data_IF_539882424588
#
_entry.id   IF_539882424588
#
_cell.length_a   1.000
_cell.length_b   1.000
_cell.length_c   1.000
_cell.angle_alpha   90.00
_cell.angle_beta   90.00
_cell.angle_gamma   90.00
#
_symmetry.space_group_name_H-M   'P 1'
#
loop_
_entity.id
_entity.type
_entity.pdbx_description
1 polymer ?
#
# COMPACT_ATOMS: atom_id res chain seq x y z
N UNK A 1 -20.58 48.30 -3.80
CA UNK A 1 -20.33 47.01 -5.11
C UNK A 1 -19.32 46.78 -5.02
N UNK A 2 -17.78 47.39 -5.00
CA UNK A 2 -16.22 47.06 -5.22
C UNK A 2 -16.28 45.92 -3.91
N UNK A 3 -16.81 46.10 -2.70
CA UNK A 3 -16.05 45.10 -1.65
C UNK A 3 -16.48 44.27 -1.85
N UNK A 4 -18.14 43.76 -2.53
CA UNK A 4 -18.40 42.09 -2.57
C UNK A 4 -17.61 41.10 -4.12
N UNK A 5 -16.37 41.82 -4.50
CA UNK A 5 -15.81 41.30 -5.73
C UNK A 5 -14.64 41.10 -4.94
N UNK A 6 -13.63 41.49 -4.21
CA UNK A 6 -12.83 41.22 -3.44
C UNK A 6 -13.10 40.29 -2.55
N UNK A 7 -13.99 39.65 -2.05
CA UNK A 7 -14.18 39.29 -1.04
C UNK A 7 -14.23 37.54 -2.02
N UNK A 8 -14.99 37.75 -3.09
CA UNK A 8 -14.59 36.39 -4.19
C UNK A 8 -13.10 36.24 -4.59
N UNK A 9 -12.43 37.06 -5.14
CA UNK A 9 -11.04 36.95 -5.62
C UNK A 9 -10.41 36.36 -4.16
N UNK A 10 -10.41 36.87 -2.81
CA UNK A 10 -9.56 36.24 -1.88
C UNK A 10 -10.39 34.68 -1.52
N UNK A 11 -11.25 34.71 -2.02
CA UNK A 11 -11.94 33.02 -1.67
C UNK A 11 -11.24 32.27 -2.78
N UNK A 12 -10.84 33.08 -3.87
CA UNK A 12 -10.45 32.04 -4.81
C UNK A 12 -8.85 31.76 -4.67
N UNK A 13 -8.36 33.20 -4.37
CA UNK A 13 -6.65 32.38 -4.06
C UNK A 13 -6.98 31.90 -2.71
N UNK A 14 -7.46 31.91 -1.73
CA UNK A 14 -7.36 30.89 -0.70
C UNK A 14 -7.36 29.56 -1.14
N UNK A 15 -8.49 29.15 -1.89
CA UNK A 15 -8.65 27.73 -2.52
C UNK A 15 -7.72 27.12 -3.62
N UNK A 16 -6.80 28.39 -3.86
CA UNK A 16 -5.93 27.90 -4.78
C UNK A 16 -4.74 27.27 -4.22
N UNK A 17 -4.62 28.19 -2.69
CA UNK A 17 -3.09 27.98 -2.07
C UNK A 17 -3.57 26.14 -1.18
N UNK A 18 -4.85 26.36 -1.00
CA UNK A 18 -5.10 24.61 -0.05
C UNK A 18 -4.41 23.39 -1.41
N UNK A 19 -4.48 23.75 -2.73
CA UNK A 19 -4.32 22.48 -3.66
C UNK A 19 -2.90 22.53 -3.81
N UNK A 20 -1.92 22.39 -3.01
CA UNK A 20 -0.21 22.44 -3.79
C UNK A 20 0.19 21.70 -2.24
N UNK A 21 -0.58 20.79 -1.51
CA UNK A 21 -0.38 19.86 -0.50
C UNK A 21 0.82 18.93 -1.07
N UNK A 22 1.71 19.10 -1.47
CA UNK A 22 2.95 17.93 -2.41
C UNK A 22 3.40 17.03 -1.05
N UNK A 23 2.49 16.03 -0.73
CA UNK A 23 3.20 15.19 0.20
C UNK A 23 4.78 14.57 0.22
N UNK A 24 5.57 15.05 0.45
CA UNK A 24 6.85 14.60 0.17
C UNK A 24 6.73 13.10 -0.04
N UNK A 25 7.55 12.45 -0.90
CA UNK A 25 7.32 10.93 -0.92
C UNK A 25 8.25 10.83 -0.01
N UNK A 26 8.35 9.49 0.60
CA UNK A 26 9.67 8.94 1.91
C UNK A 26 10.00 7.72 1.13
N UNK A 27 11.35 7.19 1.15
CA UNK A 27 11.99 5.64 0.45
C UNK A 27 12.07 5.48 2.30
N UNK A 28 11.85 4.23 2.27
CA UNK A 28 12.43 3.16 3.36
C UNK A 28 13.88 2.56 2.47
N UNK A 29 14.71 2.20 3.02
CA UNK A 29 15.81 1.16 2.14
C UNK A 29 15.65 0.42 3.30
N UNK A 30 15.57 -0.99 3.07
CA UNK A 30 16.44 -2.09 4.06
C UNK A 30 17.46 -2.85 3.20
N UNK A 31 19.22 -2.56 3.56
CA UNK A 31 19.77 -3.21 3.14
C UNK A 31 20.68 -4.40 3.81
N UNK A 32 20.16 -5.33 2.75
CA UNK A 32 21.46 -6.62 3.81
C UNK A 32 22.15 -7.15 4.29
N UNK A 33 23.12 -6.01 3.81
CA UNK A 33 24.37 -5.77 4.58
C UNK A 33 24.30 -4.84 6.31
N UNK A 34 22.95 -4.33 6.22
CA UNK A 34 23.13 -3.21 7.37
C UNK A 34 22.00 -3.92 8.13
N UNK A 35 20.75 -3.89 8.00
CA UNK A 35 19.15 -4.19 8.15
C UNK A 35 19.02 -5.63 8.87
N UNK A 36 19.41 -6.58 9.60
CA UNK A 36 19.78 -7.91 9.40
C UNK A 36 17.75 -8.75 10.61
N UNK A 37 17.62 -9.76 9.82
CA UNK A 37 15.97 -10.16 11.02
C UNK A 37 17.60 -10.95 11.92
N UNK A 38 16.38 -11.95 12.34
CA UNK A 38 16.97 -12.73 13.61
C UNK A 38 17.90 -13.57 12.86
N UNK A 39 17.11 -14.50 12.06
CA UNK A 39 17.89 -15.87 11.24
C UNK A 39 18.75 -15.40 9.99
N UNK A 40 19.87 -16.51 10.44
CA UNK A 40 21.49 -16.92 9.30
C UNK A 40 20.80 -17.89 8.70
N UNK A 41 21.03 -18.09 7.50
CA UNK A 41 20.96 -19.12 6.33
C UNK A 41 21.93 -20.30 6.47
N UNK A 42 22.45 -20.39 7.73
CA UNK A 42 23.25 -21.79 8.49
C UNK A 42 22.57 -23.20 8.39
N UNK A 43 21.41 -22.97 8.52
CA UNK A 43 20.47 -24.32 8.84
C UNK A 43 20.21 -25.00 7.08
N UNK A 44 21.08 -25.59 6.57
CA UNK A 44 20.66 -26.67 5.40
C UNK A 44 19.47 -26.10 4.49
N UNK A 45 19.42 -24.83 4.26
CA UNK A 45 18.49 -24.77 2.78
C UNK A 45 17.15 -24.89 3.38
N UNK A 46 16.40 -25.18 4.61
CA UNK A 46 15.38 -24.78 6.03
C UNK A 46 15.38 -24.34 6.52
N UNK A 47 14.26 -23.19 6.23
CA UNK A 47 13.96 -21.79 7.15
C UNK A 47 13.90 -22.06 8.16
N UNK A 48 14.14 -20.93 8.70
CA UNK A 48 14.16 -21.52 10.33
C UNK A 48 12.95 -20.79 11.20
N UNK A 49 11.92 -20.34 9.98
CA UNK A 49 10.87 -19.54 10.66
C UNK A 49 10.14 -18.47 9.80
N UNK A 50 9.32 -17.65 10.12
CA UNK A 50 9.00 -16.71 9.94
C UNK A 50 9.88 -14.84 10.29
N UNK A 51 10.43 -14.47 9.43
CA UNK A 51 11.94 -13.53 9.68
C UNK A 51 11.16 -12.23 9.41
N UNK A 52 11.49 -11.06 10.08
CA UNK A 52 11.19 -9.76 9.82
C UNK A 52 12.22 -9.08 10.39
N UNK A 53 11.89 -7.62 9.60
CA UNK A 53 12.64 -6.62 9.90
C UNK A 53 11.51 -5.29 9.72
N UNK A 54 11.62 -4.23 11.07
CA UNK A 54 10.98 -3.14 10.65
C UNK A 54 11.67 -1.93 11.29
N UNK A 55 11.80 -0.74 10.28
CA UNK A 55 12.42 0.53 10.11
C UNK A 55 11.34 1.47 9.86
N UNK A 56 12.04 2.46 10.27
CA UNK A 56 10.97 3.84 10.00
C UNK A 56 9.68 3.69 10.11
N UNK A 57 8.86 2.71 10.47
CA UNK A 57 7.20 2.20 10.27
C UNK A 57 6.76 1.86 9.64
N UNK A 58 7.98 0.82 8.19
CA UNK A 58 7.88 -0.05 7.70
C UNK A 58 8.36 -1.48 8.21
N UNK A 59 7.38 -2.76 7.66
CA UNK A 59 8.33 -3.98 8.34
C UNK A 59 8.42 -4.81 6.46
N UNK A 60 9.05 -5.27 6.39
CA UNK A 60 9.46 -6.19 5.59
C UNK A 60 9.41 -7.99 6.22
N UNK A 61 8.61 -8.63 6.16
CA UNK A 61 8.54 -10.04 6.81
C UNK A 61 8.72 -11.43 5.65
N UNK A 62 9.02 -12.29 5.61
CA UNK A 62 8.70 -13.65 5.55
C UNK A 62 8.47 -14.85 6.08
N UNK A 63 7.47 -15.19 5.58
CA UNK A 63 6.98 -16.62 6.53
C UNK A 63 7.54 -17.27 6.71
N UNK A 64 8.46 -17.79 5.89
CA UNK A 64 9.71 -18.41 6.16
C UNK A 64 11.03 -18.17 5.33
N UNK A 65 12.00 -18.17 5.85
CA UNK A 65 12.93 -17.61 5.69
C UNK A 65 14.52 -17.09 6.41
N UNK A 66 14.75 -16.13 5.89
CA UNK A 66 16.96 -15.82 6.37
C UNK A 66 17.03 -14.26 6.26
N UNK A 67 16.49 -13.36 6.96
CA UNK A 67 17.05 -12.07 6.61
C UNK A 67 18.04 -11.82 7.26
N UNK A 68 19.33 -12.86 8.18
CA UNK A 68 20.65 -12.53 7.86
C UNK A 68 21.31 -13.36 7.25
N UNK A 69 21.03 -13.44 6.32
CA UNK A 69 21.76 -14.49 5.69
C UNK A 69 22.77 -14.10 5.03
N UNK A 70 23.81 -14.95 4.11
CA UNK A 70 25.07 -14.97 3.42
C UNK A 70 25.05 -15.56 2.56
N UNK A 71 25.68 -15.03 1.32
CA UNK A 71 25.89 -16.06 0.39
C UNK A 71 27.18 -17.32 1.01
N UNK A 72 27.15 -18.28 1.06
CA UNK A 72 28.07 -19.52 0.88
C UNK A 72 30.07 -19.14 0.35
N UNK A 73 29.23 -18.49 -0.52
CA UNK A 73 30.90 -18.16 -1.86
C UNK A 73 31.54 -16.64 -1.57
N UNK A 74 30.57 -16.04 -2.08
CA UNK A 74 31.21 -14.02 -2.28
C UNK A 74 30.66 -13.78 -0.45
N UNK A 75 30.29 -14.96 0.88
CA UNK A 75 29.81 -13.90 1.34
C UNK A 75 28.88 -12.94 1.60
N UNK A 76 28.68 -12.30 0.33
CA UNK A 76 27.92 -10.92 0.58
C UNK A 76 26.88 -11.44 1.37
N UNK A 77 26.07 -10.20 1.74
CA UNK A 77 25.00 -10.81 3.05
C UNK A 77 23.38 -10.93 1.69
N UNK A 78 22.36 -11.27 2.12
CA UNK A 78 21.07 -11.48 1.13
C UNK A 78 19.99 -11.92 2.34
N UNK A 79 18.87 -11.33 1.84
CA UNK A 79 17.55 -11.40 2.66
C UNK A 79 17.30 -12.89 1.34
N UNK A 80 17.00 -13.64 2.13
CA UNK A 80 16.35 -15.46 1.81
C UNK A 80 15.06 -15.30 1.79
N UNK A 81 14.24 -15.40 0.73
CA UNK A 81 12.71 -15.97 0.91
C UNK A 81 12.48 -17.36 -0.02
N UNK A 82 12.41 -18.42 0.77
CA UNK A 82 12.44 -19.53 -0.02
C UNK A 82 11.10 -19.84 -0.67
N UNK A 83 11.08 -20.93 -1.31
CA UNK A 83 10.27 -21.53 -2.57
C UNK A 83 9.00 -21.67 -1.88
N UNK A 84 7.79 -21.59 -2.49
CA UNK A 84 6.47 -21.51 -2.12
C UNK A 84 6.00 -20.82 -0.68
N UNK A 85 6.99 -19.70 0.34
CA UNK A 85 7.09 -19.09 0.84
C UNK A 85 6.33 -17.25 0.59
N UNK A 86 5.81 -16.38 1.53
CA UNK A 86 5.38 -15.16 1.49
C UNK A 86 6.67 -14.23 1.91
N UNK A 87 6.74 -13.16 0.51
CA UNK A 87 7.27 -12.15 1.74
C UNK A 87 5.79 -10.67 1.46
N UNK A 88 6.23 -10.47 2.80
CA UNK A 88 4.65 -9.32 2.93
C UNK A 88 5.93 -8.11 3.53
N UNK A 89 5.47 -6.36 2.81
CA UNK A 89 5.75 -5.53 3.15
C UNK A 89 4.68 -4.79 3.68
N UNK A 90 4.63 -4.00 4.80
CA UNK A 90 3.72 -3.44 5.43
C UNK A 90 4.58 -2.12 6.27
N UNK A 91 3.44 -1.16 6.26
CA UNK A 91 3.44 0.57 7.04
C UNK A 91 2.38 0.56 7.55
N UNK A 92 2.71 1.35 9.09
CA UNK A 92 2.15 1.88 9.67
C UNK A 92 2.14 3.68 9.78
N UNK A 93 2.95 3.74 8.73
CA UNK A 93 3.41 5.56 8.74
C UNK A 93 2.80 6.30 7.14
N UNK A 94 1.82 5.28 6.51
CA UNK A 94 1.27 5.66 5.34
C UNK A 94 0.94 4.58 4.13
N UNK A 95 0.45 5.03 3.10
CA UNK A 95 0.63 3.62 2.20
C UNK A 95 1.24 3.55 0.91
N UNK A 96 1.73 2.34 0.94
CA UNK A 96 3.39 1.86 0.02
C UNK A 96 2.42 2.45 -1.35
N UNK A 97 3.18 3.00 -2.00
CA UNK A 97 3.08 3.36 -3.43
C UNK A 97 4.10 2.75 -4.39
N UNK A 98 5.27 2.06 -4.07
CA UNK A 98 6.13 1.45 -4.46
C UNK A 98 6.82 0.57 -4.04
N UNK A 99 7.44 -0.67 -4.10
CA UNK A 99 8.36 -1.23 -3.59
C UNK A 99 9.05 -1.89 -5.00
N UNK A 100 10.58 -1.83 -4.49
CA UNK A 100 11.45 -1.94 -5.53
C UNK A 100 12.30 -3.14 -4.81
N UNK A 101 12.41 -4.26 -5.25
CA UNK A 101 13.27 -5.11 -5.07
C UNK A 101 15.08 -5.48 -5.91
N UNK A 102 15.66 -5.59 -5.36
CA UNK A 102 16.79 -5.90 -5.91
C UNK A 102 17.54 -7.49 -5.00
N UNK A 103 17.30 -8.41 -6.71
CA UNK A 103 17.55 -9.86 -6.75
C UNK A 103 19.44 -9.67 -6.53
N UNK A 104 19.91 -11.16 -6.38
CA UNK A 104 21.26 -11.42 -6.64
C UNK A 104 21.40 -11.82 -8.18
N UNK A 105 20.47 -12.42 -8.41
CA UNK A 105 20.27 -12.81 -9.58
C UNK A 105 19.38 -12.05 -10.78
N UNK A 106 19.53 -12.50 -12.02
CA UNK A 106 18.20 -11.61 -13.08
C UNK A 106 17.18 -12.67 -13.40
N UNK A 107 16.47 -11.69 -14.04
CA UNK A 107 14.83 -12.17 -14.71
C UNK A 107 14.40 -13.45 -13.61
N UNK A 108 14.24 -14.54 -14.10
CA UNK A 108 13.49 -15.71 -13.80
C UNK A 108 14.47 -16.38 -13.50
N UNK A 109 15.54 -16.29 -13.55
CA UNK A 109 17.01 -16.71 -12.81
C UNK A 109 16.75 -17.46 -11.59
N UNK A 110 17.30 -18.51 -11.20
CA UNK A 110 17.40 -19.11 -9.67
C UNK A 110 17.57 -17.65 -8.91
N UNK A 111 16.84 -17.60 -7.56
CA UNK A 111 17.54 -16.46 -6.49
C UNK A 111 17.03 -15.03 -7.90
N UNK A 112 16.38 -14.84 -8.92
CA UNK A 112 16.08 -13.57 -9.31
C UNK A 112 14.51 -12.89 -9.20
N UNK A 113 14.09 -12.04 -9.16
CA UNK A 113 13.58 -11.50 -8.98
C UNK A 113 11.80 -11.81 -9.92
N UNK A 114 12.37 -12.59 -10.93
CA UNK A 114 11.00 -13.36 -11.48
C UNK A 114 10.24 -14.53 -10.74
N UNK A 115 10.94 -15.06 -10.03
CA UNK A 115 10.72 -15.63 -8.94
C UNK A 115 9.34 -15.71 -7.60
N UNK A 116 9.15 -14.36 -8.20
CA UNK A 116 7.84 -13.72 -7.18
C UNK A 116 6.71 -13.77 -8.17
N UNK A 117 5.67 -13.95 -7.44
CA UNK A 117 4.28 -13.51 -8.01
C UNK A 117 3.55 -12.86 -7.05
N UNK A 118 2.85 -11.58 -7.35
CA UNK A 118 1.69 -11.09 -6.73
C UNK A 118 1.22 -9.95 -7.69
N UNK A 119 -0.18 -9.63 -7.49
CA UNK A 119 -1.25 -8.55 -7.96
C UNK A 119 -0.07 -7.08 -7.86
N UNK A 120 -0.41 -6.67 -9.27
CA UNK A 120 0.66 -5.59 -9.61
C UNK A 120 2.31 -5.49 -9.19
N UNK A 121 2.87 -6.52 -9.32
CA UNK A 121 3.80 -6.95 -9.34
C UNK A 121 4.71 -7.17 -10.86
N UNK A 122 5.69 -7.15 -11.21
CA UNK A 122 6.54 -7.09 -12.19
C UNK A 122 8.04 -6.86 -12.14
N UNK A 123 8.92 -8.45 -12.74
CA UNK A 123 10.07 -8.57 -12.57
C UNK A 123 10.53 -7.89 -14.18
N UNK A 124 11.51 -7.44 -13.98
CA UNK A 124 12.75 -6.76 -14.95
C UNK A 124 13.86 -8.03 -16.04
N UNK A 125 13.83 -8.06 -16.85
CA UNK A 125 14.46 -8.78 -16.93
C UNK A 125 16.10 -9.00 -16.41
N UNK A 126 16.39 -7.81 -15.48
CA UNK A 126 17.62 -7.55 -14.79
C UNK A 126 17.09 -8.12 -13.81
N UNK A 127 18.26 -7.16 -12.74
CA UNK A 127 18.17 -7.60 -10.94
C UNK A 127 16.65 -7.53 -10.39
N UNK A 128 16.08 -6.42 -10.63
CA UNK A 128 15.01 -5.75 -9.85
C UNK A 128 13.56 -6.13 -10.57
N UNK A 129 12.88 -6.09 -9.89
CA UNK A 129 11.55 -6.18 -9.28
C UNK A 129 10.79 -5.37 -8.66
N UNK A 130 9.70 -4.99 -9.51
CA UNK A 130 9.20 -3.53 -8.65
C UNK A 130 7.16 -4.73 -8.79
N UNK A 131 6.48 -3.55 -7.22
CA UNK A 131 4.97 -3.28 -6.99
C UNK A 131 4.82 -2.10 -7.09
N UNK A 132 3.59 -1.70 -7.72
CA UNK A 132 3.36 -0.35 -8.00
C UNK A 132 1.86 -0.63 -7.35
N UNK A 133 1.25 0.25 -6.38
CA UNK A 133 0.04 0.14 -5.83
C UNK A 133 -0.69 1.33 -4.87
N UNK A 134 -1.16 1.15 -3.97
CA UNK A 134 -1.90 1.92 -2.88
C UNK A 134 -2.48 1.25 -1.89
N UNK A 135 -1.56 0.66 -0.71
CA UNK A 135 -2.11 -0.29 -0.28
C UNK A 135 -1.07 0.00 1.24
N UNK A 136 -1.74 -0.18 2.40
CA UNK A 136 -0.85 -0.51 3.59
C UNK A 136 0.11 -1.39 3.80
N UNK A 137 -0.50 -3.17 2.89
CA UNK A 137 0.75 -4.33 3.47
C UNK A 137 0.67 -4.54 1.60
N UNK A 138 1.19 -5.31 1.28
CA UNK A 138 1.05 -6.36 -0.04
C UNK A 138 2.02 -7.90 0.51
N UNK A 139 1.82 -8.46 -0.06
CA UNK A 139 2.67 -10.21 -0.48
C UNK A 139 3.00 -10.40 -1.87
N UNK A 140 4.03 -10.65 -2.08
CA UNK A 140 4.31 -11.80 -3.13
C UNK A 140 4.75 -12.65 -2.60
N UNK A 141 4.73 -13.96 -3.80
CA UNK A 141 4.97 -15.43 -3.37
C UNK A 141 5.93 -16.06 -4.17
N UNK A 142 6.78 -16.49 -3.40
CA UNK A 142 8.35 -17.15 -4.00
C UNK A 142 7.70 -18.32 -4.80
N UNK A 143 6.94 -18.40 -5.45
CA UNK A 143 6.12 -19.13 -6.35
C UNK A 143 6.94 -20.23 -7.32
N UNK A 144 8.45 -19.83 -8.04
CA UNK A 144 8.97 -21.13 -8.72
C UNK A 144 10.43 -21.03 -8.08
N UNK A 145 11.01 -20.79 -7.40
CA UNK A 145 12.26 -20.44 -6.93
C UNK A 145 12.06 -19.91 -5.51
N UNK A 146 13.25 -19.71 -4.56
CA UNK A 146 13.88 -18.81 -3.54
C UNK A 146 14.42 -17.87 -4.64
N UNK A 147 13.57 -16.40 -4.22
CA UNK A 147 14.27 -15.48 -3.74
C UNK A 147 14.98 -15.10 -3.15
N UNK A 148 16.68 -14.26 -3.97
CA UNK A 148 17.26 -13.60 -2.64
C UNK A 148 17.82 -11.99 -2.85
N UNK A 149 17.30 -11.66 -2.02
CA UNK A 149 17.20 -10.04 -2.08
C UNK A 149 18.86 -9.18 -1.57
N UNK A 150 19.08 -8.18 -1.98
CA UNK A 150 20.07 -7.71 -1.68
C UNK A 150 19.05 -5.97 -0.94
N UNK A 151 18.65 -5.52 -1.46
CA UNK A 151 17.64 -4.47 -0.85
C UNK A 151 16.98 -4.91 -1.43
N UNK A 152 15.88 -3.59 -0.41
CA UNK A 152 14.33 -3.65 -0.47
C UNK A 152 14.20 -1.45 -0.93
N UNK A 153 13.36 -1.17 -1.18
CA UNK A 153 13.34 0.20 -1.00
C UNK A 153 11.53 0.29 -1.59
N UNK A 154 10.80 1.00 -0.36
CA UNK A 154 9.54 0.74 0.17
C UNK A 154 8.92 2.66 -0.11
N UNK A 155 8.34 3.28 -1.13
CA UNK A 155 8.12 4.45 -0.93
C UNK A 155 6.94 4.08 -0.58
N UNK A 156 6.47 5.71 0.04
CA UNK A 156 5.44 5.75 1.15
C UNK A 156 4.92 6.99 0.84
N UNK A 157 3.40 7.56 0.82
CA UNK A 157 3.21 8.35 -0.11
C UNK A 157 3.45 9.13 -1.52
N UNK A 158 2.85 9.86 -1.50
CA UNK A 158 2.99 10.63 -3.00
C UNK A 158 1.60 10.15 -3.71
N UNK A 159 1.31 11.14 -4.87
CA UNK A 159 -0.09 10.72 -5.26
C UNK A 159 0.22 9.56 -6.02
N UNK A 160 -0.79 8.41 -5.81
CA UNK A 160 -0.64 7.70 -7.47
C UNK A 160 -1.45 8.12 -8.47
N UNK A 161 -0.28 8.79 -9.53
CA UNK A 161 -0.89 9.17 -10.70
C UNK A 161 -1.94 8.12 -11.00
N UNK A 162 -3.39 9.10 -10.87
CA UNK A 162 -4.52 8.48 -11.51
C UNK A 162 -5.40 8.78 -10.83
N UNK A 163 -5.78 9.56 -9.69
CA UNK A 163 -7.24 10.06 -9.73
C UNK A 163 -7.32 11.11 -9.09
N UNK A 164 -7.54 12.39 -9.47
CA UNK A 164 -7.96 13.35 -8.87
C UNK A 164 -8.36 13.02 -7.83
N UNK A 165 -8.01 14.01 -6.79
CA UNK A 165 -9.03 13.66 -5.36
C UNK A 165 -10.46 14.26 -6.11
N UNK A 166 -11.67 13.40 -6.38
CA UNK A 166 -12.62 14.34 -6.65
C UNK A 166 -13.40 14.69 -5.23
N UNK A 167 -13.04 16.45 -5.14
CA UNK A 167 -13.57 16.88 -4.40
C UNK A 167 -14.61 16.33 -3.49
N UNK A 168 -14.16 16.43 -2.42
CA UNK A 168 -15.69 15.53 -1.40
C UNK A 168 -17.51 15.81 -2.29
N UNK A 169 -17.63 14.73 -2.89
CA UNK A 169 -18.97 15.18 -3.37
C UNK A 169 -19.77 16.39 -2.35
N UNK A 170 -20.36 17.31 -2.62
CA UNK A 170 -20.76 18.39 -1.70
C UNK A 170 -21.99 17.02 -1.13
N UNK A 171 -22.01 17.19 0.58
CA UNK A 171 -22.26 16.24 0.95
C UNK A 171 -23.85 16.70 0.67
N UNK A 172 -25.19 15.98 -0.03
CA UNK A 172 -26.23 16.22 -0.81
C UNK A 172 -26.67 15.97 1.17
N UNK A 173 -27.60 17.22 1.36
CA UNK A 173 -28.09 17.18 2.71
C UNK A 173 -29.41 17.17 1.92
N UNK A 174 -30.46 16.42 2.88
CA UNK A 174 -31.87 16.14 2.61
C UNK A 174 -32.82 16.32 3.96
N UNK A 175 -33.31 17.61 3.68
CA UNK A 175 -33.96 18.32 5.12
C UNK A 175 -35.09 17.60 5.31
N UNK A 176 -35.78 16.89 4.40
CA UNK A 176 -36.92 15.53 4.87
C UNK A 176 -37.19 14.71 3.73
N UNK A 177 -37.72 13.80 3.77
CA UNK A 177 -37.77 12.43 3.62
C UNK A 177 -38.11 12.48 2.00
N UNK A 178 -38.54 13.01 1.64
CA UNK A 178 -39.38 14.07 0.27
C UNK A 178 -38.29 14.51 -0.46
N UNK A 179 -37.53 14.88 -0.27
CA UNK A 179 -36.31 15.47 -0.83
C UNK A 179 -35.33 14.63 -1.09
N UNK A 180 -35.23 13.63 -0.04
CA UNK A 180 -34.09 12.45 -0.08
C UNK A 180 -34.85 11.53 -0.97
N UNK A 181 -36.23 11.06 -1.33
CA UNK A 181 -36.66 10.08 -2.46
C UNK A 181 -36.59 10.96 -3.38
N UNK A 182 -36.24 12.13 -3.90
CA UNK A 182 -36.06 12.52 -4.99
C UNK A 182 -34.98 12.95 -5.62
N UNK A 183 -34.21 12.19 -4.88
CA UNK A 183 -32.70 11.68 -4.94
C UNK A 183 -32.35 10.78 -6.06
N UNK A 184 -31.96 11.10 -7.36
CA UNK A 184 -31.15 9.98 -8.21
C UNK A 184 -30.41 8.31 -7.60
N UNK A 185 -31.23 7.42 -8.30
CA UNK A 185 -30.43 6.65 -6.91
C UNK A 185 -29.03 6.17 -7.75
N UNK A 186 -28.25 5.74 -6.38
CA UNK A 186 -26.72 5.80 -6.33
C UNK A 186 -26.41 7.54 -5.71
N UNK A 187 -26.76 8.12 -5.37
CA UNK A 187 -26.31 9.24 -4.90
C UNK A 187 -26.18 8.99 -3.18
N UNK A 188 -25.10 8.94 -2.37
CA UNK A 188 -24.91 9.13 -1.36
C UNK A 188 -25.65 10.74 -0.82
N UNK A 189 -26.40 10.77 0.43
CA UNK A 189 -26.80 11.88 0.70
C UNK A 189 -26.96 11.57 2.86
N UNK A 190 -26.71 12.70 3.02
CA UNK A 190 -26.84 12.73 4.48
C UNK A 190 -28.46 13.08 4.80
N UNK A 191 -29.51 12.35 6.04
CA UNK A 191 -30.63 12.96 5.74
C UNK A 191 -31.03 13.12 7.39
N UNK A 192 -31.27 14.33 7.54
CA UNK A 192 -31.54 15.08 8.99
C UNK A 192 -33.16 15.12 8.84
N UNK A 193 -33.05 14.55 9.87
CA UNK A 193 -35.41 14.50 10.45
C UNK A 193 -34.96 15.50 11.60
N UNK A 194 -35.87 16.20 11.85
CA UNK A 194 -35.78 17.01 12.89
C UNK A 194 -37.51 16.28 12.84
N UNK A 195 -37.26 15.84 14.75
CA UNK A 195 -38.76 15.68 15.19
C UNK A 195 -39.61 14.36 14.79
N UNK A 196 -38.48 13.52 14.61
CA UNK A 196 -38.79 12.12 13.33
C UNK A 196 -39.66 11.45 14.82
N UNK A 197 -40.83 11.15 14.18
CA UNK A 197 -41.31 9.96 14.93
C UNK A 197 -41.51 8.70 14.13
N UNK A 198 -40.56 7.23 14.65
CA UNK A 198 -40.30 6.08 14.21
C UNK A 198 -41.84 5.18 14.63
N UNK A 199 -42.45 5.39 13.81
CA UNK A 199 -43.70 4.27 13.80
C UNK A 199 -43.25 3.06 13.44
N UNK A 200 -43.22 1.96 14.22
CA UNK A 200 -42.98 0.72 13.76
C UNK A 200 -43.93 -0.17 13.10
N UNK A 201 -44.45 -0.37 12.07
CA UNK A 201 -45.13 -1.12 11.63
C UNK A 201 -44.73 -2.87 11.24
N UNK A 202 -44.88 -3.50 11.75
CA UNK A 202 -44.73 -4.88 11.77
C UNK A 202 -45.92 -5.16 10.75
N UNK A 203 -45.33 -5.95 9.22
CA UNK A 203 -46.31 -6.63 8.15
C UNK A 203 -45.29 -8.03 8.49
N UNK A 204 -46.17 -9.22 9.49
CA UNK A 204 -45.90 -10.03 8.77
C UNK A 204 -46.62 -11.01 7.80
N UNK A 205 -46.35 -10.82 6.84
CA UNK A 205 -46.81 -11.93 5.50
C UNK A 205 -46.52 -13.70 6.28
N UNK A 206 -47.50 -14.23 6.69
CA UNK A 206 -47.25 -15.64 6.67
C UNK A 206 -48.10 -16.10 5.17
N UNK A 207 -47.12 -16.34 4.76
CA UNK A 207 -47.51 -17.53 3.54
C UNK A 207 -46.31 -19.14 4.23
#
# INVERSE_FOLDING_TARGET
>A
KFMKNYLRYAFIAVLAFICNVSFAQTVVTFTAETDKGSFDATQNGTGAGADKITKDGVTIQTSNGAFAATDNNTKAAQYRIYKFETFTVSSTVGNITKVVITCTANGSAKYGPGSFTGDNYKASTGKEGTWSGNAASLTLTASSNQVRATKVEVTIGGETGGETPTPPAEETKAENIAAFKALTSGTTATLTLKNAQVVYKNVYTTK
#
